data_IF_300383906340
#
_entry.id   IF_300383906340
#
_cell.length_a   1.000
_cell.length_b   1.000
_cell.length_c   1.000
_cell.angle_alpha   90.00
_cell.angle_beta   90.00
_cell.angle_gamma   90.00
#
_symmetry.space_group_name_H-M   'P 1'
#
loop_
_entity.id
_entity.type
_entity.pdbx_description
1 polymer ?
#
# COMPACT_ATOMS: atom_id res chain seq x y z
N UNK A 1 -17.91 -14.28 19.96
CA UNK A 1 -16.87 -13.45 20.17
C UNK A 1 -15.42 -15.11 19.97
N UNK A 2 -14.84 -14.97 18.48
CA UNK A 2 -14.21 -16.04 17.31
C UNK A 2 -13.44 -15.08 17.09
N UNK A 3 -12.09 -14.81 17.80
CA UNK A 3 -11.03 -13.87 16.99
C UNK A 3 -10.37 -14.72 16.36
N UNK A 4 -9.61 -13.87 15.49
CA UNK A 4 -8.62 -14.27 14.51
C UNK A 4 -7.53 -15.16 14.95
N UNK A 5 -7.24 -15.06 16.64
CA UNK A 5 -5.97 -15.21 17.41
C UNK A 5 -6.49 -16.58 18.30
N UNK A 6 -7.48 -17.24 17.83
CA UNK A 6 -8.17 -18.60 18.52
C UNK A 6 -7.28 -20.19 17.13
N UNK A 7 -6.32 -20.67 17.99
CA UNK A 7 -6.05 -21.43 17.17
C UNK A 7 -6.90 -22.93 16.64
N UNK A 8 -7.68 -22.28 15.68
CA UNK A 8 -8.23 -23.57 14.57
C UNK A 8 -7.40 -23.52 13.68
N UNK A 9 -7.28 -24.77 12.91
CA UNK A 9 -6.51 -25.13 12.33
C UNK A 9 -6.47 -24.28 10.51
N UNK A 10 -7.77 -24.09 10.60
CA UNK A 10 -8.08 -23.18 9.37
C UNK A 10 -8.04 -21.79 9.30
N UNK A 11 -7.46 -21.25 10.58
CA UNK A 11 -6.98 -19.55 10.36
C UNK A 11 -5.21 -20.04 10.24
N UNK A 12 -4.44 -20.84 9.87
CA UNK A 12 -2.97 -20.97 10.35
C UNK A 12 -2.70 -19.65 9.23
N UNK A 13 -2.93 -20.15 7.76
CA UNK A 13 -2.25 -19.30 6.80
C UNK A 13 -2.21 -18.08 6.89
N UNK A 14 -3.67 -17.77 7.95
CA UNK A 14 -3.57 -16.06 7.45
C UNK A 14 -3.42 -15.40 9.26
N UNK A 15 -2.81 -16.23 10.01
CA UNK A 15 -1.92 -16.35 11.35
C UNK A 15 -1.05 -16.18 10.56
N UNK A 16 -0.08 -16.94 10.60
CA UNK A 16 1.00 -16.62 9.18
C UNK A 16 1.03 -15.27 8.44
N UNK A 17 0.22 -15.23 7.76
CA UNK A 17 -0.01 -13.84 6.92
C UNK A 17 0.70 -12.38 8.09
N UNK A 18 -0.60 -12.22 9.06
CA UNK A 18 -1.20 -11.42 10.17
C UNK A 18 0.52 -11.33 10.33
N UNK A 19 0.81 -12.34 11.16
CA UNK A 19 2.48 -12.24 11.69
C UNK A 19 3.50 -12.00 11.15
N UNK A 20 3.64 -12.23 9.60
CA UNK A 20 4.66 -11.66 8.78
C UNK A 20 4.31 -10.48 8.23
N UNK A 21 3.38 -9.58 8.50
CA UNK A 21 3.09 -8.49 8.15
C UNK A 21 3.43 -7.53 9.57
N UNK A 22 3.12 -7.89 10.88
CA UNK A 22 3.54 -7.30 11.55
C UNK A 22 4.57 -7.47 12.31
N UNK A 23 5.37 -8.45 11.89
CA UNK A 23 7.26 -8.50 11.50
C UNK A 23 7.61 -7.59 10.70
N UNK A 24 7.11 -7.55 9.64
CA UNK A 24 7.35 -6.75 8.69
C UNK A 24 7.29 -5.29 9.11
N UNK A 25 6.69 -5.43 9.22
CA UNK A 25 5.79 -3.71 9.80
C UNK A 25 6.89 -3.18 11.29
N UNK A 26 7.32 -4.13 12.05
CA UNK A 26 8.53 -4.20 13.29
C UNK A 26 9.36 -3.75 12.33
N UNK A 27 10.07 -4.30 11.38
CA UNK A 27 11.23 -4.47 10.76
C UNK A 27 11.37 -3.04 9.88
N UNK A 28 10.35 -2.45 9.39
CA UNK A 28 10.22 -1.18 8.40
C UNK A 28 10.23 0.04 9.35
N UNK A 29 9.72 -0.29 10.68
CA UNK A 29 9.48 0.87 11.70
C UNK A 29 10.95 0.68 12.37
N UNK A 30 11.70 -0.36 12.17
CA UNK A 30 13.25 0.16 12.70
C UNK A 30 14.19 0.14 11.79
N UNK A 31 13.66 -0.02 10.56
CA UNK A 31 14.49 0.50 9.33
C UNK A 31 14.37 2.29 9.21
N UNK A 32 13.02 2.22 9.63
CA UNK A 32 12.55 3.81 9.38
C UNK A 32 13.60 4.70 11.06
N UNK A 33 13.28 3.88 11.71
CA UNK A 33 14.23 4.43 13.12
C UNK A 33 15.84 4.37 13.01
N UNK A 34 16.40 3.97 12.43
CA UNK A 34 17.24 3.65 11.88
C UNK A 34 18.24 4.83 11.14
N UNK A 35 17.52 5.15 9.89
CA UNK A 35 17.49 6.06 9.12
C UNK A 35 17.24 7.02 9.92
N UNK A 36 16.30 7.61 10.46
CA UNK A 36 16.28 8.57 11.60
C UNK A 36 17.65 8.92 12.20
N UNK A 37 18.21 7.66 12.83
CA UNK A 37 19.15 8.11 13.94
C UNK A 37 20.77 8.80 13.03
N UNK A 38 20.51 8.00 11.79
CA UNK A 38 21.50 8.58 10.51
C UNK A 38 21.36 9.79 10.14
N UNK A 39 20.16 10.13 9.64
CA UNK A 39 19.33 11.29 9.42
C UNK A 39 19.76 12.82 10.24
N UNK A 40 19.19 12.07 11.55
CA UNK A 40 19.49 13.14 12.78
C UNK A 40 21.46 14.06 12.52
N UNK A 41 22.25 13.64 12.43
CA UNK A 41 23.21 14.04 12.27
C UNK A 41 23.94 14.40 10.66
N UNK A 42 22.64 14.47 10.11
CA UNK A 42 22.85 15.28 8.93
C UNK A 42 22.12 16.59 8.86
N UNK A 43 20.53 16.26 9.34
CA UNK A 43 20.09 17.80 9.57
C UNK A 43 18.68 17.99 10.73
N UNK A 44 18.84 18.65 11.10
CA UNK A 44 17.89 18.39 12.41
C UNK A 44 16.22 18.64 11.70
N UNK A 45 16.32 19.76 10.98
CA UNK A 45 14.75 20.21 9.92
C UNK A 45 14.27 19.38 9.66
N UNK A 46 15.01 18.12 8.95
CA UNK A 46 14.26 17.07 8.11
C UNK A 46 13.10 16.50 8.26
N UNK A 47 13.10 15.76 9.82
CA UNK A 47 12.56 15.34 10.70
C UNK A 47 11.34 16.06 11.10
N UNK A 48 11.43 17.40 11.66
CA UNK A 48 10.13 17.86 12.46
C UNK A 48 8.88 17.95 11.05
N UNK A 49 9.56 18.53 9.94
CA UNK A 49 8.41 18.31 8.68
C UNK A 49 8.53 17.18 7.99
N UNK A 50 9.33 16.30 7.89
CA UNK A 50 8.32 14.74 7.32
C UNK A 50 8.56 13.82 7.76
N UNK A 51 8.81 14.01 9.38
CA UNK A 51 8.19 12.58 10.36
C UNK A 51 6.76 11.97 10.10
N UNK A 52 5.71 12.77 9.94
CA UNK A 52 4.48 11.99 9.72
C UNK A 52 4.38 11.69 8.24
N UNK A 53 4.74 12.24 7.25
CA UNK A 53 4.96 11.53 5.86
C UNK A 53 5.48 9.53 5.74
N UNK A 54 6.87 9.79 6.35
CA UNK A 54 7.33 8.66 6.48
C UNK A 54 6.89 7.85 7.25
N UNK A 55 5.77 7.61 8.30
CA UNK A 55 5.19 6.99 9.33
C UNK A 55 4.34 6.51 8.19
N UNK A 56 3.67 7.18 7.67
CA UNK A 56 2.47 7.05 6.78
C UNK A 56 3.05 6.69 5.59
N UNK A 57 4.29 6.51 4.79
CA UNK A 57 4.98 5.74 3.85
C UNK A 57 4.85 4.09 3.82
N UNK A 58 5.32 4.67 5.56
CA UNK A 58 5.56 2.32 6.37
C UNK A 58 4.47 2.12 6.22
N UNK A 59 3.40 2.70 7.12
CA UNK A 59 2.10 1.98 7.09
C UNK A 59 1.61 1.42 5.14
N UNK A 60 1.77 2.27 4.36
CA UNK A 60 1.34 2.15 2.97
C UNK A 60 2.24 0.57 2.38
N UNK A 61 3.47 0.87 2.12
CA UNK A 61 3.89 -0.14 1.76
C UNK A 61 3.79 -1.23 2.34
N UNK A 62 3.27 -1.44 4.16
CA UNK A 62 3.32 -2.83 4.80
C UNK A 62 1.97 -2.92 3.66
N UNK A 63 0.64 -2.14 3.79
CA UNK A 63 -0.64 -2.54 4.03
C UNK A 63 -0.80 -3.21 2.10
N UNK A 64 -0.32 -2.44 1.23
CA UNK A 64 -0.25 -2.28 -0.12
C UNK A 64 0.43 -3.79 -0.17
N UNK A 65 1.61 -4.26 0.39
CA UNK A 65 1.87 -5.75 0.07
C UNK A 65 1.05 -6.45 0.25
N UNK A 66 0.98 -6.51 2.03
CA UNK A 66 -0.12 -7.49 2.49
C UNK A 66 -1.16 -7.90 1.80
N UNK A 67 -1.99 -7.10 1.11
CA UNK A 67 -3.20 -7.41 0.30
C UNK A 67 -2.66 -8.04 -1.33
N UNK A 68 -1.75 -7.73 -1.60
CA UNK A 68 -1.16 -7.89 -2.81
C UNK A 68 -0.61 -9.18 -2.53
N UNK A 69 -0.29 -9.98 -1.48
CA UNK A 69 0.22 -11.29 -1.08
C UNK A 69 -1.09 -12.02 -1.13
N UNK A 70 -1.84 -11.60 -0.05
CA UNK A 70 -3.13 -12.07 0.17
C UNK A 70 -3.55 -12.24 -1.63
N UNK A 71 -4.40 -11.83 -2.14
CA UNK A 71 -4.40 -12.18 -3.77
C UNK A 71 -3.37 -13.18 -4.50
N UNK A 72 -2.15 -13.17 -4.06
CA UNK A 72 -1.25 -13.98 -5.02
C UNK A 72 -1.88 -15.83 -4.57
N UNK A 73 -2.41 -15.40 -2.91
CA UNK A 73 -2.41 -17.02 -2.55
C UNK A 73 -3.73 -17.17 -2.79
N UNK A 74 -4.35 -16.54 -3.22
CA UNK A 74 -5.76 -17.19 -3.73
C UNK A 74 -5.88 -17.58 -4.88
N UNK A 75 -4.97 -18.19 -5.90
CA UNK A 75 -5.03 -18.18 -6.89
C UNK A 75 -5.84 -19.15 -7.71
N UNK A 76 -6.97 -19.15 -7.30
CA UNK A 76 -8.36 -20.00 -7.82
C UNK A 76 -8.97 -19.26 -8.95
N UNK A 77 -9.93 -19.39 -10.08
CA UNK A 77 -10.50 -18.87 -11.29
C UNK A 77 -11.32 -18.51 -10.44
N UNK A 78 -11.07 -16.85 -10.07
CA UNK A 78 -12.02 -15.59 -9.52
C UNK A 78 -13.10 -15.55 -10.50
N UNK A 79 -14.52 -15.49 -9.99
CA UNK A 79 -15.19 -14.51 -11.63
C UNK A 79 -14.60 -13.48 -11.66
N UNK A 80 -14.86 -13.62 -13.05
CA UNK A 80 -14.52 -12.11 -14.24
C UNK A 80 -14.91 -11.13 -12.94
N UNK A 81 -15.98 -10.92 -12.62
CA UNK A 81 -16.55 -9.78 -11.70
C UNK A 81 -15.67 -9.36 -10.74
N UNK A 82 -15.60 -10.76 -9.69
CA UNK A 82 -14.87 -10.30 -8.34
C UNK A 82 -12.74 -9.75 -8.83
N UNK A 83 -12.53 -10.40 -10.02
CA UNK A 83 -11.11 -10.71 -10.57
C UNK A 83 -10.98 -8.82 -11.00
N UNK A 84 -11.71 -8.34 -11.41
CA UNK A 84 -12.26 -6.74 -11.67
C UNK A 84 -12.58 -5.74 -10.89
N UNK A 85 -13.12 -6.24 -9.54
CA UNK A 85 -13.13 -5.59 -8.58
C UNK A 85 -11.95 -5.57 -7.38
N UNK A 86 -11.21 -6.49 -7.54
CA UNK A 86 -9.82 -6.89 -6.94
C UNK A 86 -8.95 -6.10 -7.59
N UNK A 87 -9.13 -6.24 -8.74
CA UNK A 87 -7.90 -5.06 -9.39
C UNK A 87 -7.80 -4.32 -9.60
N UNK A 88 -9.12 -3.25 -9.29
CA UNK A 88 -9.78 -2.08 -9.62
C UNK A 88 -9.59 -1.38 -7.80
N UNK A 89 -9.79 -2.02 -6.93
CA UNK A 89 -9.82 -1.96 -5.36
C UNK A 89 -7.73 -2.36 -5.14
N UNK A 90 -7.31 -2.71 -5.41
CA UNK A 90 -5.74 -2.72 -5.19
C UNK A 90 -5.29 -1.85 -5.99
N UNK A 91 -5.27 -1.29 -7.17
CA UNK A 91 -4.72 -0.34 -8.13
C UNK A 91 -4.96 1.12 -7.50
N UNK A 92 -6.27 1.01 -7.15
CA UNK A 92 -6.41 2.57 -6.74
C UNK A 92 -5.75 2.56 -4.89
N UNK A 93 -6.26 1.81 -4.38
CA UNK A 93 -5.61 1.95 -3.24
C UNK A 93 -3.94 2.22 -3.04
N UNK A 94 -3.54 1.56 -3.91
CA UNK A 94 -2.15 1.89 -3.95
C UNK A 94 -1.44 2.71 -4.65
N UNK A 95 -1.88 3.16 -5.87
CA UNK A 95 -1.88 4.61 -6.13
C UNK A 95 -2.13 5.64 -5.67
N UNK A 96 -3.60 5.52 -5.12
CA UNK A 96 -3.69 6.53 -4.22
C UNK A 96 -3.22 6.93 -3.17
N UNK A 97 -2.31 5.84 -2.13
CA UNK A 97 -2.19 6.49 -1.11
C UNK A 97 -0.68 6.62 -1.38
N UNK A 98 0.26 6.54 -2.24
CA UNK A 98 1.58 6.78 -2.53
C UNK A 98 1.31 8.18 -3.37
N UNK A 99 0.80 8.41 -4.27
CA UNK A 99 -0.23 9.44 -4.98
C UNK A 99 -0.39 10.99 -4.26
N UNK A 100 -0.75 10.40 -2.98
CA UNK A 100 -1.20 11.57 -2.17
C UNK A 100 -0.27 11.99 -1.17
N UNK A 101 1.18 11.07 -0.77
CA UNK A 101 2.10 11.29 -0.12
C UNK A 101 3.14 12.17 -1.03
N UNK A 102 3.47 11.47 -1.85
CA UNK A 102 4.43 11.97 -2.64
C UNK A 102 3.49 13.68 -3.60
N UNK A 103 2.49 13.89 -3.33
CA UNK A 103 1.96 14.89 -3.77
C UNK A 103 1.72 15.96 -3.13
N UNK A 104 1.75 15.90 -1.88
CA UNK A 104 2.27 16.50 -0.18
C UNK A 104 3.34 17.27 -0.30
N UNK A 105 4.85 16.35 -0.51
CA UNK A 105 5.76 16.83 -0.50
C UNK A 105 6.36 16.70 -1.49
N UNK A 106 6.53 16.96 -2.64
CA UNK A 106 6.96 17.67 -3.82
C UNK A 106 5.85 18.20 -4.68
N UNK A 107 4.60 17.95 -4.73
CA UNK A 107 3.80 18.26 -5.68
C UNK A 107 2.72 17.64 -6.13
N UNK A 108 2.36 18.22 -7.41
CA UNK A 108 1.32 17.52 -8.01
C UNK A 108 1.29 17.01 -8.85
N UNK A 109 2.45 17.37 -10.01
CA UNK A 109 3.59 16.19 -11.07
C UNK A 109 4.20 15.53 -10.28
N UNK A 110 4.80 15.31 -9.44
CA UNK A 110 5.71 14.45 -8.92
C UNK A 110 4.59 13.18 -7.67
N UNK A 111 3.62 13.48 -7.47
CA UNK A 111 2.63 12.90 -6.96
C UNK A 111 2.22 12.11 -8.07
N UNK A 112 1.77 12.81 -8.98
CA UNK A 112 0.52 12.26 -10.30
C UNK A 112 1.41 11.23 -10.73
N UNK A 113 2.95 11.71 -11.18
CA UNK A 113 3.67 10.41 -11.79
C UNK A 113 4.51 9.23 -10.86
N UNK A 114 4.28 9.63 -9.33
CA UNK A 114 4.71 8.49 -8.90
C UNK A 114 3.48 7.61 -8.81
N UNK A 115 2.23 8.28 -8.29
CA UNK A 115 0.88 7.04 -7.64
C UNK A 115 0.34 6.40 -9.50
N UNK A 116 0.99 7.11 -10.53
CA UNK A 116 0.56 6.43 -11.75
C UNK A 116 1.20 5.21 -11.83
N UNK A 117 2.49 5.87 -11.45
CA UNK A 117 3.61 4.50 -12.38
C UNK A 117 3.60 2.98 -11.48
N UNK A 118 3.02 3.29 -9.84
CA UNK A 118 2.86 2.52 -9.29
C UNK A 118 1.50 1.76 -9.00
N UNK A 119 0.36 2.39 -9.14
CA UNK A 119 -0.85 1.92 -8.97
C UNK A 119 -1.05 0.99 -10.50
N UNK A 120 -0.95 1.79 -11.28
CA UNK A 120 -0.99 0.76 -12.65
C UNK A 120 -0.33 -0.61 -12.86
N UNK A 121 0.74 -0.20 -12.74
CA UNK A 121 1.19 -2.05 -12.67
C UNK A 121 0.75 -2.80 -12.07
N UNK A 122 0.70 -2.71 -10.38
CA UNK A 122 -0.11 -3.47 -9.56
C UNK A 122 -1.82 -3.44 -9.44
N UNK A 123 -2.34 -2.53 -10.25
CA UNK A 123 -3.72 -2.75 -10.38
C UNK A 123 -3.84 -3.39 -11.84
N UNK A 124 -3.20 -3.75 -12.63
CA UNK A 124 -3.18 -4.73 -13.91
C UNK A 124 -2.63 -5.70 -13.64
N UNK A 125 -1.45 -6.25 -12.48
CA UNK A 125 -1.25 -7.05 -12.19
C UNK A 125 -2.38 -7.88 -10.78
N UNK A 126 -2.96 -7.53 -10.61
CA UNK A 126 -4.44 -7.96 -10.14
C UNK A 126 -5.32 -8.08 -10.58
N UNK A 127 -5.42 -7.42 -11.54
CA UNK A 127 -6.72 -7.83 -12.89
C UNK A 127 -6.62 -8.92 -13.48
N UNK A 128 -5.04 -9.55 -13.66
CA UNK A 128 -5.06 -10.57 -14.64
C UNK A 128 -5.51 -11.55 -14.37
N UNK A 129 -6.38 -11.79 -13.86
CA UNK A 129 -6.81 -13.80 -12.99
C UNK A 129 -8.48 -13.12 -14.11
N UNK A 130 -8.87 -12.13 -14.67
CA UNK A 130 -10.18 -12.18 -15.61
C UNK A 130 -9.79 -12.15 -17.01
N UNK A 131 -8.31 -12.14 -17.56
CA UNK A 131 -7.73 -11.67 -18.43
C UNK A 131 -7.60 -10.01 -19.09
N UNK A 132 -7.52 -10.24 -20.22
CA UNK A 132 -7.32 -8.63 -20.78
C UNK A 132 -8.43 -7.61 -20.05
N UNK A 133 -9.81 -7.62 -19.91
CA UNK A 133 -10.77 -6.70 -19.22
C UNK A 133 -10.61 -6.03 -18.23
N UNK A 134 -9.87 -7.08 -16.80
CA UNK A 134 -9.49 -7.00 -15.60
C UNK A 134 -8.41 -6.23 -15.55
N UNK A 135 -7.26 -6.54 -16.35
CA UNK A 135 -5.97 -6.18 -16.24
C UNK A 135 -6.40 -4.12 -16.86
N UNK A 136 -7.04 -3.53 -17.99
CA UNK A 136 -7.77 -2.71 -18.39
C UNK A 136 -8.29 -1.96 -17.49
N UNK A 137 -9.31 -2.76 -16.82
CA UNK A 137 -9.99 -1.75 -15.40
C UNK A 137 -8.74 -1.57 -14.12
N UNK A 138 -7.82 -2.52 -14.00
CA UNK A 138 -6.76 -2.35 -12.94
C UNK A 138 -5.72 -1.30 -13.67
N UNK A 139 -5.50 -0.98 -15.12
CA UNK A 139 -4.80 -0.02 -15.58
C UNK A 139 -5.39 1.46 -15.03
N UNK A 140 -6.82 1.48 -15.56
CA UNK A 140 -7.83 2.93 -15.21
C UNK A 140 -7.73 3.31 -13.99
N UNK A 141 -7.63 2.38 -13.21
CA UNK A 141 -7.65 2.61 -11.80
C UNK A 141 -6.65 2.84 -11.25
N UNK A 142 -5.62 2.65 -11.59
CA UNK A 142 -4.62 2.76 -10.79
C UNK A 142 -4.24 4.27 -11.94
N UNK A 143 -4.21 4.82 -12.79
CA UNK A 143 -4.10 6.33 -13.71
C UNK A 143 -4.93 7.53 -13.11
N UNK A 144 -6.48 6.65 -12.35
CA UNK A 144 -7.23 7.45 -11.53
C UNK A 144 -6.96 8.12 -10.31
N UNK A 145 -6.33 7.20 -9.88
CA UNK A 145 -5.76 7.06 -8.52
C UNK A 145 -4.47 7.66 -8.34
N UNK A 146 -3.75 7.60 -8.87
CA UNK A 146 -2.83 8.33 -8.61
C UNK A 146 -2.66 9.62 -9.09
N UNK A 147 -3.17 9.88 -9.77
CA UNK A 147 -3.61 11.97 -10.51
C UNK A 147 -4.82 12.62 -9.16
N UNK A 148 -5.38 11.45 -8.96
CA UNK A 148 -6.74 11.86 -7.78
C UNK A 148 -5.58 12.05 -6.54
N UNK A 149 -4.93 11.43 -5.86
CA UNK A 149 -4.63 11.31 -4.77
C UNK A 149 -3.58 12.23 -4.65
N UNK A 150 -2.86 12.89 -5.91
CA UNK A 150 -2.02 14.16 -6.12
C UNK A 150 -2.73 15.16 -6.03
N UNK A 151 -3.62 15.62 -6.76
CA UNK A 151 -4.71 16.56 -6.40
C UNK A 151 -5.18 16.65 -5.03
N UNK A 152 -5.91 15.76 -4.06
CA UNK A 152 -6.55 15.95 -2.81
C UNK A 152 -5.19 16.53 -2.20
N UNK A 153 -4.01 16.08 -2.37
CA UNK A 153 -2.78 16.17 -1.33
C UNK A 153 -2.59 17.92 -1.47
N UNK A 154 -2.54 18.38 -2.95
CA UNK A 154 -2.03 19.55 -3.24
C UNK A 154 -3.35 20.86 -2.94
N UNK A 155 -4.72 19.79 -3.06
CA UNK A 155 -5.72 20.83 -2.67
C UNK A 155 -5.61 21.15 -1.00
N UNK A 156 -5.44 20.21 -0.05
CA UNK A 156 -5.54 20.40 1.11
C UNK A 156 -4.56 20.77 1.65
N UNK A 157 -3.15 21.43 1.00
CA UNK A 157 -2.06 21.59 1.64
C UNK A 157 -2.36 23.19 2.42
N UNK A 158 -3.38 23.84 1.96
CA UNK A 158 -3.41 25.15 3.09
C UNK A 158 -4.53 24.92 4.42
N UNK A 159 -4.93 23.84 4.38
CA UNK A 159 -6.02 23.73 5.30
C UNK A 159 -5.54 22.59 6.55
N UNK A 160 -5.98 20.86 6.50
CA UNK A 160 -5.73 20.77 7.43
C UNK A 160 -4.81 19.15 7.45
N UNK A 161 -3.85 19.47 6.38
CA UNK A 161 -3.50 17.95 5.37
C UNK A 161 -3.09 16.95 5.93
N UNK A 162 -2.31 17.57 7.18
CA UNK A 162 -1.69 16.27 8.16
C UNK A 162 -3.24 14.95 8.51
N UNK A 163 -4.10 16.13 9.19
CA UNK A 163 -5.24 15.21 10.16
C UNK A 163 -5.94 14.49 8.72
N UNK A 164 -6.06 14.89 7.81
CA UNK A 164 -7.14 15.06 6.33
C UNK A 164 -5.93 13.34 5.95
N UNK A 165 -5.01 13.29 6.03
CA UNK A 165 -4.26 12.20 5.66
C UNK A 165 -4.12 11.31 5.96
N UNK A 166 -4.63 11.48 7.76
CA UNK A 166 -4.40 10.11 8.88
C UNK A 166 -5.92 9.78 8.14
N UNK A 167 -6.87 10.53 8.04
CA UNK A 167 -8.22 9.54 8.11
C UNK A 167 -8.08 8.63 6.77
N UNK A 168 -7.82 9.82 5.63
CA UNK A 168 -7.55 9.16 4.54
C UNK A 168 -7.34 7.48 4.16
N UNK A 169 -5.41 7.97 5.13
CA UNK A 169 -5.05 6.25 5.60
C UNK A 169 -5.56 5.82 5.94
N UNK A 170 -6.66 5.90 6.83
CA UNK A 170 -7.25 4.69 8.23
C UNK A 170 -8.36 3.99 6.87
N UNK A 171 -9.16 5.20 6.23
CA UNK A 171 -10.10 4.29 5.31
C UNK A 171 -9.65 3.83 4.08
N UNK A 172 -8.65 3.89 3.42
CA UNK A 172 -7.97 3.18 2.67
C UNK A 172 -7.64 1.65 3.07
N UNK A 173 -6.85 1.96 4.32
CA UNK A 173 -6.75 0.40 4.87
C UNK A 173 -7.67 -0.49 5.37
N UNK A 174 -8.80 0.89 5.94
CA UNK A 174 -10.22 -0.48 5.88
C UNK A 174 -10.29 -1.01 5.04
N UNK A 175 -10.82 -0.14 3.46
CA UNK A 175 -11.37 -0.73 2.43
C UNK A 175 -10.29 -1.88 2.19
N UNK A 176 -8.61 -1.75 2.35
CA UNK A 176 -8.34 -3.21 1.48
C UNK A 176 -8.22 -4.39 2.84
N UNK A 177 -8.28 -4.11 4.05
CA UNK A 177 -8.92 -4.83 4.92
C UNK A 177 -10.05 -5.55 4.72
N UNK A 178 -11.28 -4.70 4.55
CA UNK A 178 -12.27 -4.90 4.22
C UNK A 178 -12.69 -6.26 2.58
N UNK A 179 -11.70 -5.64 1.60
CA UNK A 179 -11.43 -6.95 0.43
C UNK A 179 -10.99 -7.95 1.28
N UNK A 180 -10.08 -8.07 1.63
CA UNK A 180 -8.95 -8.89 2.05
C UNK A 180 -10.10 -9.99 3.04
N UNK A 181 -10.76 -9.50 4.16
CA UNK A 181 -12.20 -10.50 4.49
C UNK A 181 -13.15 -10.52 3.87
N UNK A 182 -13.62 -10.22 2.98
CA UNK A 182 -14.55 -10.43 1.67
C UNK A 182 -13.65 -11.59 0.69
N UNK A 183 -12.61 -11.01 0.01
CA UNK A 183 -11.97 -12.65 -0.40
C UNK A 183 -11.71 -13.34 0.31
N UNK A 184 -11.70 -14.05 1.98
CA UNK A 184 -11.79 -14.71 2.44
C UNK A 184 -13.07 -15.65 2.50
N UNK A 185 -14.12 -14.94 2.37
CA UNK A 185 -15.62 -15.32 2.88
C UNK A 185 -15.99 -15.87 1.32
N UNK A 186 -15.48 -15.29 0.55
CA UNK A 186 -16.13 -15.86 -1.24
C UNK A 186 -15.24 -17.27 -1.52
N UNK A 187 -13.57 -17.03 -1.46
CA UNK A 187 -12.76 -18.42 -1.76
C UNK A 187 -13.22 -19.39 -0.36
N UNK A 188 -13.25 -19.29 0.51
CA UNK A 188 -13.05 -19.56 1.95
C UNK A 188 -11.51 -20.27 2.12
N UNK A 189 -11.62 -20.80 3.65
CA UNK A 189 -10.33 -21.47 3.92
C UNK A 189 -9.65 -22.04 2.61
N UNK A 190 -8.29 -21.24 2.85
CA UNK A 190 -6.95 -21.94 2.10
C UNK A 190 -6.76 -23.23 2.64
N UNK A 191 -6.55 -24.15 1.81
CA UNK A 191 -5.90 -25.50 2.02
C UNK A 191 -4.55 -25.16 2.02
N UNK A 192 -3.50 -25.71 3.06
CA UNK A 192 -2.17 -24.93 3.83
C UNK A 192 -0.98 -25.47 2.51
N UNK A 193 -1.79 -26.47 1.30
CA UNK A 193 -0.43 -26.83 0.44
C UNK A 193 0.08 -25.88 -0.41
N UNK A 194 -0.48 -24.47 -0.45
CA UNK A 194 0.20 -23.69 -1.61
C UNK A 194 0.91 -22.46 -0.70
N UNK A 195 0.77 -22.09 0.50
CA UNK A 195 1.35 -21.18 1.00
C UNK A 195 2.81 -21.29 0.97
N UNK A 196 3.91 -20.81 0.17
CA UNK A 196 5.28 -21.21 -0.18
C UNK A 196 5.91 -19.86 0.01
N UNK A 197 5.36 -18.88 0.37
CA UNK A 197 6.03 -17.37 0.75
C UNK A 197 6.77 -17.30 1.86
N UNK A 198 8.19 -17.02 1.40
CA UNK A 198 9.09 -16.99 2.99
C UNK A 198 9.11 -15.40 3.09
N UNK A 199 9.06 -15.35 4.42
CA UNK A 199 9.17 -13.90 5.27
C UNK A 199 10.26 -12.74 4.64
N UNK A 200 11.37 -13.58 4.13
CA UNK A 200 12.53 -12.86 3.49
C UNK A 200 12.20 -12.02 2.24
N UNK A 201 10.79 -12.70 1.42
CA UNK A 201 10.25 -12.63 0.28
C UNK A 201 8.77 -11.32 0.88
N UNK A 202 8.71 -11.43 1.70
CA UNK A 202 7.87 -10.52 1.96
C UNK A 202 8.38 -8.95 2.59
N UNK A 203 9.03 -9.05 3.20
CA UNK A 203 10.29 -8.08 3.76
C UNK A 203 10.64 -7.39 2.59
N UNK A 204 11.56 -7.79 1.37
CA UNK A 204 12.12 -6.86 0.61
C UNK A 204 11.29 -6.19 -0.19
N UNK A 205 10.02 -7.37 -0.53
CA UNK A 205 8.88 -6.61 -1.16
C UNK A 205 7.98 -5.49 -0.66
N UNK A 206 7.96 -5.09 0.58
CA UNK A 206 7.37 -4.46 0.85
C UNK A 206 8.60 -3.00 1.26
N UNK A 207 10.00 -3.56 1.93
CA UNK A 207 10.98 -2.37 2.08
C UNK A 207 11.10 -1.67 0.69
N UNK A 208 11.14 -2.54 -0.71
CA UNK A 208 11.43 -1.67 -1.92
C UNK A 208 10.80 -0.68 -2.34
N UNK A 209 8.99 -0.69 -2.27
CA UNK A 209 8.56 0.85 -2.41
C UNK A 209 8.42 1.68 -0.68
N UNK A 210 9.13 0.97 0.12
CA UNK A 210 9.31 2.12 1.05
C UNK A 210 10.59 2.61 0.74
N UNK A 211 11.11 2.31 0.35
CA UNK A 211 12.85 3.06 -0.19
C UNK A 211 12.71 3.77 -0.91
N UNK A 212 12.17 3.57 -2.47
CA UNK A 212 11.76 4.40 -3.42
C UNK A 212 11.15 5.30 -3.67
N UNK A 213 10.01 5.42 -2.34
CA UNK A 213 8.82 6.41 -1.89
C UNK A 213 9.85 7.20 -1.18
N UNK A 214 10.45 6.91 -0.07
CA UNK A 214 11.69 7.78 0.63
C UNK A 214 12.04 8.18 0.56
N UNK A 215 13.26 7.69 -0.62
CA UNK A 215 14.37 8.99 -1.91
C UNK A 215 13.74 9.54 -2.50
N UNK A 216 12.23 8.95 -3.09
CA UNK A 216 12.03 10.30 -4.07
C UNK A 216 11.40 11.56 -2.96
N UNK A 217 11.01 11.41 -1.75
CA UNK A 217 10.21 12.54 -1.05
C UNK A 217 10.98 13.43 -0.42
N UNK A 218 12.17 12.47 -0.37
CA UNK A 218 13.57 13.21 0.02
C UNK A 218 14.60 14.04 -0.64
N UNK A 219 15.21 13.30 -1.65
CA UNK A 219 15.82 13.90 -2.70
C UNK A 219 14.86 14.57 -4.51
N UNK A 220 13.44 14.48 -4.11
CA UNK A 220 12.62 14.64 -5.38
C UNK A 220 13.02 16.19 -5.97
N UNK A 221 12.50 16.81 -6.71
CA UNK A 221 12.39 17.85 -7.35
C UNK A 221 10.96 18.28 -6.71
N UNK A 222 10.69 19.82 -5.95
CA UNK A 222 10.28 20.07 -5.27
C UNK A 222 9.44 21.20 -6.31
N UNK A 223 8.44 21.07 -6.32
CA UNK A 223 6.83 22.19 -7.28
C UNK A 223 7.83 23.45 -6.43
N UNK A 224 7.79 24.39 -7.42
CA UNK A 224 7.52 25.55 -6.25
C UNK A 224 6.62 26.35 -5.87
N UNK A 225 5.74 25.70 -5.44
CA UNK A 225 4.67 26.21 -4.74
C UNK A 225 4.40 26.06 -3.55
N UNK A 226 5.92 25.47 -3.00
CA UNK A 226 5.72 24.80 -1.54
C UNK A 226 7.49 25.05 -1.13
#
# INVERSE_FOLDING_TARGET
AGGLLNGNPEFASERELMEMALLSFGLIALTTWMLFVIAFDSSPKLLEKFGFFIALDALASVASMSTIYHFKLFRREWSCMSGMMIGMTIGMGTGFLFGALVGATNGMFMGSLVGMTIGMPVGAWAGRCCGIMGVMEGLMAGLMAGTMGAMLSVMMLDDHLHEFLAILWAASIGILSALSFMMYKEAGSLKKEHFDVSFFEFFMASLIPFLVIFAIMVFGPRSGVL
#
